data_IF_083762714391
#
_entry.id   IF_083762714391
#
_cell.length_a   1.000
_cell.length_b   1.000
_cell.length_c   1.000
_cell.angle_alpha   90.00
_cell.angle_beta   90.00
_cell.angle_gamma   90.00
#
_symmetry.space_group_name_H-M   'P 1'
#
loop_
_entity.id
_entity.type
_entity.pdbx_description
1 polymer ?
#
# COMPACT_ATOMS: atom_id res chain seq x y z
N UNK A 1 -11.07 2.47 -13.51
CA UNK A 1 -10.32 3.79 -13.52
C UNK A 1 -9.67 4.56 -12.20
N UNK A 2 -10.26 4.10 -10.98
CA UNK A 2 -9.66 4.20 -9.63
C UNK A 2 -8.61 3.94 -9.52
N UNK A 3 -8.33 2.38 -10.25
CA UNK A 3 -6.95 1.98 -9.46
C UNK A 3 -5.55 2.19 -10.14
N UNK A 4 -5.55 3.27 -11.65
CA UNK A 4 -5.39 3.65 -12.22
C UNK A 4 -4.86 5.31 -11.65
N UNK A 5 -5.65 5.80 -11.39
CA UNK A 5 -5.56 7.27 -10.82
C UNK A 5 -4.84 7.41 -9.41
N UNK A 6 -5.30 5.93 -8.46
CA UNK A 6 -4.26 6.15 -7.38
C UNK A 6 -2.96 5.66 -7.81
N UNK A 7 -2.51 4.05 -8.62
CA UNK A 7 -1.52 4.33 -9.29
C UNK A 7 -0.52 5.54 -9.25
N UNK A 8 -0.81 6.42 -10.25
CA UNK A 8 -0.15 7.67 -10.72
C UNK A 8 -0.27 8.60 -9.34
N UNK A 9 -1.48 8.63 -8.16
CA UNK A 9 -1.11 9.98 -7.30
C UNK A 9 0.41 9.05 -6.21
N UNK A 10 0.10 7.79 -6.40
CA UNK A 10 1.48 7.00 -5.82
C UNK A 10 2.94 7.41 -6.47
N UNK A 11 2.91 7.50 -8.05
CA UNK A 11 3.99 7.90 -8.79
C UNK A 11 4.87 9.10 -7.89
N UNK A 12 4.04 10.24 -7.72
CA UNK A 12 4.68 11.65 -7.24
C UNK A 12 6.10 11.20 -6.52
N UNK A 13 6.39 10.11 -5.81
CA UNK A 13 7.70 9.85 -4.83
C UNK A 13 8.68 8.81 -6.10
N UNK A 14 8.54 9.36 -6.95
CA UNK A 14 10.25 9.27 -7.83
C UNK A 14 10.45 8.02 -8.95
N UNK A 15 9.75 7.24 -8.85
CA UNK A 15 9.87 5.64 -10.08
C UNK A 15 8.71 4.87 -10.31
N UNK A 16 8.83 4.75 -11.99
CA UNK A 16 7.45 4.29 -11.96
C UNK A 16 7.19 2.76 -11.57
N UNK A 17 8.48 2.34 -10.99
CA UNK A 17 7.73 0.66 -10.18
C UNK A 17 7.46 1.11 -8.96
N UNK A 18 7.35 2.25 -8.53
CA UNK A 18 6.53 2.35 -7.47
C UNK A 18 4.70 2.86 -7.57
N UNK A 19 4.51 2.87 -9.00
CA UNK A 19 2.71 2.83 -9.41
C UNK A 19 2.78 1.61 -9.60
N UNK A 20 3.29 0.43 -10.13
CA UNK A 20 3.14 -0.58 -10.48
C UNK A 20 2.30 -1.26 -9.62
N UNK A 21 3.07 -1.35 -8.49
CA UNK A 21 2.80 -2.13 -7.51
C UNK A 21 0.99 -1.50 -6.56
N UNK A 22 0.88 0.28 -6.61
CA UNK A 22 -0.20 0.61 -6.35
C UNK A 22 -1.92 0.30 -7.42
N UNK A 23 -1.35 0.37 -8.42
CA UNK A 23 -2.19 0.01 -9.91
C UNK A 23 -2.45 -1.68 -9.40
N UNK A 24 -1.50 -2.42 -9.15
CA UNK A 24 -1.74 -3.79 -8.80
C UNK A 24 -2.72 -4.44 -7.91
N UNK A 25 -2.73 -3.60 -6.59
CA UNK A 25 -3.41 -3.86 -5.65
C UNK A 25 -4.66 -3.40 -5.47
N UNK A 26 -4.75 -2.00 -6.39
CA UNK A 26 -6.12 -1.65 -6.47
C UNK A 26 -6.87 -2.41 -7.80
N UNK A 27 -6.38 -2.88 -8.61
CA UNK A 27 -7.15 -4.11 -8.89
C UNK A 27 -7.82 -4.84 -8.24
N UNK A 28 -7.04 -5.84 -7.88
CA UNK A 28 -7.29 -6.51 -6.80
C UNK A 28 -8.55 -6.37 -5.79
N UNK A 29 -8.08 -5.19 -5.27
CA UNK A 29 -9.24 -4.92 -4.78
C UNK A 29 -10.66 -4.37 -5.37
N UNK A 30 -10.76 -4.08 -6.31
CA UNK A 30 -11.58 -4.01 -7.44
C UNK A 30 -12.57 -4.50 -7.51
N UNK A 31 -11.69 -6.29 -8.01
CA UNK A 31 -12.14 -7.35 -8.28
C UNK A 31 -12.87 -8.03 -6.68
N UNK A 32 -12.35 -7.92 -5.83
CA UNK A 32 -12.70 -8.15 -4.80
C UNK A 32 -14.28 -7.62 -3.85
N UNK A 33 -13.90 -6.20 -4.09
CA UNK A 33 -15.43 -5.63 -3.98
C UNK A 33 -16.78 -6.24 -4.81
N UNK A 34 -16.13 -6.09 -5.96
CA UNK A 34 -17.27 -6.25 -6.94
C UNK A 34 -18.09 -7.85 -6.70
N UNK A 35 -16.69 -9.02 -5.74
CA UNK A 35 -17.45 -10.39 -5.85
C UNK A 35 -18.04 -10.23 -4.85
N UNK A 36 -17.77 -9.48 -3.33
CA UNK A 36 -18.01 -9.56 -2.15
C UNK A 36 -19.23 -8.28 -1.98
N UNK A 37 -19.13 -7.43 -2.30
CA UNK A 37 -20.00 -6.26 -2.36
C UNK A 37 -19.49 -5.46 -1.10
N UNK A 38 -18.72 -5.91 -0.37
CA UNK A 38 -18.68 -5.58 1.12
C UNK A 38 -17.14 -4.80 1.36
N UNK A 39 -17.12 -3.40 1.36
CA UNK A 39 -16.40 -2.31 1.83
C UNK A 39 -15.51 -2.58 3.15
N UNK A 40 -15.58 -2.97 4.03
CA UNK A 40 -14.96 -3.36 5.06
C UNK A 40 -14.11 -4.64 5.42
N UNK A 41 -14.12 -5.32 3.97
CA UNK A 41 -13.08 -6.43 3.96
C UNK A 41 -11.60 -5.14 3.23
N UNK A 42 -12.36 -4.63 2.23
CA UNK A 42 -11.11 -4.23 1.79
C UNK A 42 -10.44 -3.19 2.42
N UNK A 43 -11.36 -2.17 3.78
CA UNK A 43 -10.83 -1.02 4.24
C UNK A 43 -9.82 -2.08 5.43
N UNK A 44 -10.50 -2.98 6.19
CA UNK A 44 -9.18 -4.10 7.07
C UNK A 44 -8.08 -4.65 5.80
N UNK A 45 -7.93 -5.12 4.52
CA UNK A 45 -7.21 -5.75 4.00
C UNK A 45 -6.11 -4.25 3.40
N UNK A 46 -6.29 -3.62 2.92
CA UNK A 46 -6.03 -2.58 3.11
C UNK A 46 -5.11 -2.02 4.25
N UNK A 47 -6.03 -1.64 4.95
CA UNK A 47 -4.92 -1.43 6.78
C UNK A 47 -3.91 -2.21 6.88
N UNK A 48 -4.01 -3.91 6.93
CA UNK A 48 -3.27 -5.13 7.00
C UNK A 48 -2.00 -4.62 6.34
N UNK A 49 -2.18 -4.68 5.12
CA UNK A 49 -0.77 -4.51 4.18
C UNK A 49 0.14 -3.22 4.61
N UNK A 50 -0.66 -2.04 4.35
CA UNK A 50 0.18 -1.04 5.36
C UNK A 50 1.03 -1.08 6.71
N UNK A 51 0.28 -1.54 7.30
CA UNK A 51 0.66 -1.96 8.67
C UNK A 51 1.74 -3.26 9.12
N UNK A 52 1.51 -3.88 7.47
CA UNK A 52 2.79 -4.96 7.07
C UNK A 52 4.02 -4.41 7.08
N UNK A 53 4.00 -4.01 5.92
CA UNK A 53 4.69 -2.94 5.51
C UNK A 53 5.40 -2.19 6.03
N UNK A 54 5.11 -1.32 6.84
CA UNK A 54 5.73 -0.93 8.11
C UNK A 54 6.60 -1.36 8.93
N UNK A 55 5.48 -2.15 9.67
CA UNK A 55 6.88 -3.47 10.35
C UNK A 55 8.02 -3.99 9.79
N UNK A 56 7.66 -4.31 8.77
CA UNK A 56 9.05 -4.88 7.71
C UNK A 56 9.66 -3.63 7.28
N UNK A 57 9.44 -2.52 7.37
CA UNK A 57 10.72 -1.49 6.84
C UNK A 57 11.59 -1.42 8.07
N UNK A 58 10.71 -1.40 9.61
CA UNK A 58 11.19 -0.91 10.61
C UNK A 58 12.29 -2.14 10.98
N UNK A 59 12.12 -3.32 10.60
CA UNK A 59 13.01 -4.75 10.73
C UNK A 59 14.21 -4.85 9.85
N UNK A 60 13.83 -4.61 8.73
CA UNK A 60 14.69 -4.75 7.84
C UNK A 60 16.05 -3.58 7.39
N UNK A 61 15.75 -2.52 8.27
CA UNK A 61 16.41 -0.98 8.57
C UNK A 61 16.58 -0.42 9.50
N UNK A 62 17.74 -0.71 10.73
CA UNK A 62 17.49 -0.50 11.96
C UNK A 62 17.87 1.39 12.34
N UNK A 63 18.28 1.42 11.17
CA UNK A 63 18.92 3.09 11.00
C UNK A 63 17.88 4.08 11.69
N UNK A 64 16.75 3.96 11.17
CA UNK A 64 15.80 4.74 11.71
C UNK A 64 15.69 4.84 13.30
N UNK A 65 16.08 3.61 14.00
CA UNK A 65 15.95 3.41 15.40
C UNK A 65 17.03 4.29 16.07
N UNK A 66 18.37 4.75 15.32
CA UNK A 66 19.40 5.28 16.11
C UNK A 66 18.86 6.42 16.04
N UNK A 67 18.08 7.25 15.37
CA UNK A 67 17.38 8.34 15.44
C UNK A 67 17.01 9.43 16.68
N UNK A 68 16.77 7.78 17.56
CA UNK A 68 15.90 8.29 18.71
C UNK A 68 16.96 7.75 19.79
N UNK A 69 17.92 7.61 19.78
CA UNK A 69 18.46 7.15 20.64
C UNK A 69 19.65 8.38 20.90
N UNK A 70 19.17 9.40 21.11
CA UNK A 70 20.04 10.71 21.01
C UNK A 70 18.86 11.75 22.10
#
# INVERSE_FOLDING_TARGET
VSALLFGIFHSAYGTIGRAVVPIFIGTVFALFYKKYSNIKILIICHFLIDFISMMLMNFIDPKHLSLLNL
#
